data_IF_654613839422
#
_entry.id   IF_654613839422
#
_cell.length_a   1.000
_cell.length_b   1.000
_cell.length_c   1.000
_cell.angle_alpha   90.00
_cell.angle_beta   90.00
_cell.angle_gamma   90.00
#
_symmetry.space_group_name_H-M   'P 1'
#
loop_
_entity.id
_entity.type
_entity.pdbx_description
1 polymer ?
#
# COMPACT_ATOMS: atom_id res chain seq x y z
N UNK A 1 -7.78 20.06 -1.51
CA UNK A 1 -9.17 20.26 0.00
C UNK A 1 -8.70 21.64 -0.04
N UNK A 2 -7.55 22.33 0.48
CA UNK A 2 -7.42 23.30 0.58
C UNK A 2 -8.00 24.73 -0.33
N UNK A 3 -7.89 24.54 -1.42
CA UNK A 3 -8.60 25.71 -2.66
C UNK A 3 -10.14 25.55 -2.32
N UNK A 4 -10.85 24.06 -2.06
CA UNK A 4 -12.04 23.91 -2.07
C UNK A 4 -12.05 24.76 -0.70
N UNK A 5 -11.65 24.34 0.59
CA UNK A 5 -12.32 25.36 1.57
C UNK A 5 -12.14 26.99 1.72
N UNK A 6 -11.03 27.64 1.18
CA UNK A 6 -10.35 28.64 0.47
C UNK A 6 -11.64 29.09 0.17
N UNK A 7 -12.20 28.63 -0.76
CA UNK A 7 -13.03 29.27 -2.14
C UNK A 7 -14.73 29.10 -1.74
N UNK A 8 -14.58 28.23 -0.44
CA UNK A 8 -16.17 28.09 0.34
C UNK A 8 -16.43 29.56 1.34
N UNK A 9 -15.14 30.16 2.00
CA UNK A 9 -14.89 31.09 2.90
C UNK A 9 -16.02 32.28 2.63
N UNK A 10 -15.92 32.72 1.17
CA UNK A 10 -16.69 34.34 1.10
C UNK A 10 -17.87 33.75 0.72
N UNK A 11 -18.63 32.59 0.42
CA UNK A 11 -20.03 32.52 0.15
C UNK A 11 -20.76 33.14 -0.58
N UNK A 12 -19.88 33.44 -1.75
CA UNK A 12 -20.62 34.56 -2.77
C UNK A 12 -20.55 32.97 -4.12
N UNK A 13 -21.40 32.91 -5.00
CA UNK A 13 -21.77 32.26 -6.45
C UNK A 13 -20.13 32.18 -7.27
N UNK A 14 -19.38 33.40 -7.32
CA UNK A 14 -18.03 33.32 -7.76
C UNK A 14 -17.09 32.22 -6.90
N UNK A 15 -17.25 32.71 -6.08
CA UNK A 15 -16.42 31.29 -5.32
C UNK A 15 -16.72 30.42 -5.05
N UNK A 16 -18.17 29.51 -5.28
CA UNK A 16 -18.80 28.35 -5.40
C UNK A 16 -18.22 27.78 -6.92
N UNK A 17 -18.18 28.60 -7.80
CA UNK A 17 -17.39 27.69 -8.85
C UNK A 17 -16.31 27.37 -8.63
N UNK A 18 -14.76 28.10 -8.07
CA UNK A 18 -13.70 27.83 -7.64
C UNK A 18 -13.81 26.43 -6.67
N UNK A 19 -14.18 26.90 -5.55
CA UNK A 19 -14.74 25.42 -4.62
C UNK A 19 -14.76 24.00 -5.59
N UNK A 20 -15.70 24.37 -6.44
CA UNK A 20 -16.34 23.30 -7.63
C UNK A 20 -14.96 22.64 -8.21
N UNK A 21 -14.32 23.43 -8.83
CA UNK A 21 -13.17 23.24 -9.37
C UNK A 21 -11.93 22.66 -8.65
N UNK A 22 -11.77 23.20 -7.50
CA UNK A 22 -10.85 22.44 -6.09
C UNK A 22 -11.28 21.17 -5.55
N UNK A 23 -12.67 20.94 -5.96
CA UNK A 23 -13.07 19.61 -5.62
C UNK A 23 -12.87 18.48 -6.40
N UNK A 24 -12.87 18.75 -7.66
CA UNK A 24 -12.56 18.39 -8.63
C UNK A 24 -10.87 18.11 -8.79
N UNK A 25 -10.46 18.90 -9.05
CA UNK A 25 -8.92 18.70 -8.75
C UNK A 25 -8.36 17.79 -7.85
N UNK A 26 -9.07 17.62 -6.72
CA UNK A 26 -8.92 16.71 -4.78
C UNK A 26 -9.09 15.64 -5.59
N UNK A 27 -10.64 15.23 -6.10
CA UNK A 27 -10.88 13.64 -6.31
C UNK A 27 -9.84 13.13 -7.33
N UNK A 28 -9.36 14.24 -8.99
CA UNK A 28 -8.25 13.69 -9.73
C UNK A 28 -6.80 13.23 -9.09
N UNK A 29 -6.68 13.34 -8.25
CA UNK A 29 -5.33 13.10 -7.41
C UNK A 29 -5.71 12.08 -6.37
N UNK A 30 -6.88 12.57 -5.49
CA UNK A 30 -7.53 11.21 -4.38
C UNK A 30 -7.43 10.02 -4.99
N UNK A 31 -8.41 9.88 -6.44
CA UNK A 31 -8.47 8.56 -6.93
C UNK A 31 -7.29 7.80 -7.13
N UNK A 32 -6.43 8.27 -7.93
CA UNK A 32 -5.14 6.79 -8.43
C UNK A 32 -4.48 6.72 -6.99
N UNK A 33 -4.42 8.12 -6.12
CA UNK A 33 -3.38 7.79 -4.90
C UNK A 33 -3.50 7.11 -3.73
N UNK A 34 -4.18 8.14 -2.96
CA UNK A 34 -4.59 7.69 -1.21
C UNK A 34 -5.95 6.80 -1.51
N UNK A 35 -7.02 6.97 -2.54
CA UNK A 35 -7.67 6.01 -2.58
C UNK A 35 -7.43 4.10 -2.90
N UNK A 36 -6.61 4.57 -3.99
CA UNK A 36 -6.11 2.60 -4.39
C UNK A 36 -4.81 2.15 -3.42
N UNK A 37 -3.96 3.39 -3.71
CA UNK A 37 -2.21 2.98 -2.78
C UNK A 37 -2.90 2.22 -1.31
N UNK A 38 -3.67 2.05 -0.38
CA UNK A 38 -3.45 2.04 0.49
C UNK A 38 -4.19 0.25 0.90
N UNK A 39 -5.24 -0.05 -0.19
CA UNK A 39 -5.53 -1.49 -0.44
C UNK A 39 -5.19 -2.17 -0.82
N UNK A 40 -3.67 -1.73 -2.38
CA UNK A 40 -2.72 -2.35 -2.58
C UNK A 40 -1.40 -3.01 -2.06
N UNK A 41 -1.13 -2.14 -1.12
CA UNK A 41 -0.34 -1.81 -0.22
C UNK A 41 -0.27 -2.60 0.66
N UNK A 42 -1.82 -3.13 1.15
CA UNK A 42 -1.99 -3.96 2.26
C UNK A 42 -1.95 -5.64 1.38
N UNK A 43 -1.80 -5.60 0.37
CA UNK A 43 -2.11 -6.61 -0.51
C UNK A 43 -0.61 -7.13 -0.59
N UNK A 44 0.78 -6.48 -1.06
CA UNK A 44 2.09 -6.28 -1.28
C UNK A 44 2.44 -6.65 0.04
N UNK A 45 2.21 -6.08 1.14
CA UNK A 45 3.15 -6.29 2.70
C UNK A 45 2.71 -7.67 3.17
N UNK A 46 1.37 -8.18 3.10
CA UNK A 46 1.36 -9.33 4.06
C UNK A 46 1.78 -10.63 3.22
N UNK A 47 2.75 -11.21 4.04
CA UNK A 47 2.74 -12.68 3.66
C UNK A 47 1.96 -13.79 3.03
N UNK A 48 2.03 -14.47 1.82
CA UNK A 48 1.11 -15.09 1.47
C UNK A 48 0.22 -15.71 2.25
N UNK A 49 0.98 -16.83 3.02
CA UNK A 49 0.66 -17.83 4.57
C UNK A 49 -0.30 -16.81 5.31
N UNK A 50 -0.21 -15.50 5.24
CA UNK A 50 -1.38 -14.76 6.65
C UNK A 50 -2.06 -13.85 5.48
N UNK A 51 -1.96 -13.47 4.27
CA UNK A 51 -2.64 -12.21 3.53
C UNK A 51 -4.20 -12.21 3.58
N UNK A 52 -4.61 -13.11 3.61
CA UNK A 52 -6.38 -12.86 4.20
C UNK A 52 -6.52 -12.46 5.34
N UNK A 53 -5.81 -12.84 6.74
CA UNK A 53 -6.42 -12.06 7.80
C UNK A 53 -5.56 -11.10 8.07
N UNK A 54 -4.51 -10.86 7.18
CA UNK A 54 -3.89 -9.48 7.81
C UNK A 54 -4.94 -8.69 6.29
N UNK A 55 -5.65 -8.71 5.39
CA UNK A 55 -6.52 -8.10 4.64
C UNK A 55 -7.72 -7.93 5.34
N UNK A 56 -8.00 -9.30 6.37
CA UNK A 56 -9.46 -8.96 7.29
C UNK A 56 -8.96 -7.92 8.10
N UNK A 57 -8.01 -7.42 8.91
CA UNK A 57 -7.68 -6.63 9.98
C UNK A 57 -7.63 -5.69 9.70
N UNK A 58 -7.00 -5.58 8.44
CA UNK A 58 -7.10 -4.08 7.76
C UNK A 58 -8.14 -3.23 7.23
N UNK A 59 -8.59 -4.34 6.73
CA UNK A 59 -10.31 -4.23 6.06
C UNK A 59 -11.36 -3.60 7.71
N UNK A 60 -11.03 -4.47 8.66
CA UNK A 60 -11.97 -3.59 10.47
C UNK A 60 -11.44 -2.21 10.43
N UNK A 61 -10.07 -2.16 10.50
CA UNK A 61 -9.41 -1.00 10.93
C UNK A 61 -9.75 -0.15 9.90
N UNK A 62 -9.83 -0.19 8.81
CA UNK A 62 -10.33 0.89 7.66
C UNK A 62 -11.91 1.40 8.07
N UNK A 63 -12.28 0.48 8.04
CA UNK A 63 -14.19 0.89 8.51
C UNK A 63 -14.43 1.33 10.03
N UNK A 64 -13.98 0.58 10.69
CA UNK A 64 -13.92 1.34 12.24
C UNK A 64 -13.33 2.57 12.33
N UNK A 65 -12.24 3.24 11.42
CA UNK A 65 -12.04 4.62 11.54
C UNK A 65 -13.05 5.34 10.98
N UNK A 66 -13.34 4.79 9.78
CA UNK A 66 -14.34 5.60 8.74
C UNK A 66 -16.10 5.61 9.53
N UNK A 67 -16.04 4.92 10.58
CA UNK A 67 -16.74 5.05 11.15
C UNK A 67 -16.94 5.96 12.38
N UNK A 68 -15.74 6.16 12.90
CA UNK A 68 -15.01 6.52 13.81
C UNK A 68 -15.69 8.43 12.96
N UNK A 69 -15.15 8.61 12.22
CA UNK A 69 -14.73 10.24 11.65
C UNK A 69 -15.92 10.69 11.14
N UNK A 70 -17.02 9.65 10.87
CA UNK A 70 -18.20 9.94 10.10
C UNK A 70 -19.06 10.46 11.38
N UNK A 71 -19.40 9.43 12.93
CA UNK A 71 -19.61 10.03 13.80
C UNK A 71 -19.00 11.33 14.78
N UNK A 72 -17.57 11.44 14.27
CA UNK A 72 -17.21 12.72 15.28
C UNK A 72 -17.18 14.04 14.34
N UNK A 73 -17.60 13.72 13.15
CA UNK A 73 -17.43 15.22 12.08
C UNK A 73 -18.83 16.11 12.44
N UNK A 74 -19.79 15.30 12.52
CA UNK A 74 -21.14 16.45 13.15
C UNK A 74 -21.07 17.22 14.27
N UNK A 75 -20.22 16.52 15.38
CA UNK A 75 -19.86 17.06 16.55
C UNK A 75 -19.27 17.92 16.54
N UNK A 76 -17.80 17.85 15.21
CA UNK A 76 -16.76 18.63 15.52
C UNK A 76 -17.62 20.12 14.62
N UNK A 77 -17.79 19.82 13.62
CA UNK A 77 -18.54 20.71 13.03
C UNK A 77 -19.41 21.89 13.74
N UNK A 78 -20.05 21.58 14.49
CA UNK A 78 -21.03 22.46 15.44
C UNK A 78 -20.53 23.25 16.65
N UNK A 79 -19.25 22.74 16.93
CA UNK A 79 -18.54 23.16 18.20
C UNK A 79 -17.64 24.15 17.56
N UNK A 80 -16.93 23.27 16.81
CA UNK A 80 -15.50 23.98 16.23
C UNK A 80 -15.71 24.60 15.04
N UNK A 81 -17.03 24.51 14.00
CA UNK A 81 -16.67 24.81 12.57
C UNK A 81 -15.82 24.84 12.19
N UNK A 82 -15.63 25.84 11.60
CA UNK A 82 -14.29 26.42 10.37
C UNK A 82 -13.13 25.03 10.93
N UNK A 83 -13.31 25.14 12.17
CA UNK A 83 -11.62 24.50 12.59
C UNK A 83 -11.84 23.50 12.55
N UNK A 84 -13.01 22.56 12.39
CA UNK A 84 -13.01 21.02 11.87
C UNK A 84 -12.24 20.52 10.79
N UNK A 85 -11.87 21.46 9.61
CA UNK A 85 -11.51 21.70 8.25
C UNK A 85 -9.88 21.59 8.33
N UNK A 86 -9.25 22.39 9.45
CA UNK A 86 -8.17 22.48 9.69
C UNK A 86 -7.59 21.42 10.52
N UNK A 87 -8.49 20.55 11.07
CA UNK A 87 -8.00 19.56 12.14
C UNK A 87 -7.61 18.19 10.87
N UNK A 88 -8.38 18.27 10.04
CA UNK A 88 -8.41 17.09 9.09
C UNK A 88 -7.15 17.85 7.95
N UNK A 89 -7.24 18.85 7.96
CA UNK A 89 -5.67 19.29 6.84
C UNK A 89 -4.20 19.06 7.64
N UNK A 90 -4.41 19.34 9.23
CA UNK A 90 -3.29 18.88 9.63
C UNK A 90 -2.79 17.09 9.50
N UNK A 91 -4.27 16.77 9.96
CA UNK A 91 -4.02 15.10 10.44
C UNK A 91 -3.25 14.72 8.80
N UNK A 92 -3.82 14.94 7.41
CA UNK A 92 -3.66 14.48 6.12
C UNK A 92 -1.69 15.09 5.76
N UNK A 93 -1.82 16.30 6.59
CA UNK A 93 -0.41 16.37 6.72
C UNK A 93 0.77 16.08 7.47
N UNK A 94 0.25 15.48 8.76
CA UNK A 94 0.46 14.95 9.45
C UNK A 94 1.11 12.61 8.50
N UNK A 95 -0.04 12.21 8.13
CA UNK A 95 0.48 11.16 7.21
C UNK A 95 1.79 11.21 6.56
N UNK A 96 1.55 12.17 5.71
CA UNK A 96 3.05 12.46 5.14
C UNK A 96 4.39 12.13 5.22
N UNK A 97 4.64 12.78 6.58
CA UNK A 97 5.91 12.39 6.72
C UNK A 97 5.97 10.54 7.90
N UNK A 98 4.74 10.69 8.25
CA UNK A 98 5.11 9.06 8.54
C UNK A 98 4.81 8.07 7.36
N UNK A 99 4.26 8.07 6.62
CA UNK A 99 4.60 7.01 5.20
C UNK A 99 5.95 7.60 4.68
N UNK A 100 6.39 9.08 4.44
CA UNK A 100 7.53 8.63 3.83
C UNK A 100 8.75 7.62 5.20
N UNK A 101 8.46 7.93 6.43
CA UNK A 101 9.14 7.53 7.67
C UNK A 101 8.99 5.76 7.41
N UNK A 102 7.88 5.30 7.63
CA UNK A 102 7.64 4.13 7.78
C UNK A 102 6.80 2.82 6.98
N UNK A 103 6.88 3.86 5.48
CA UNK A 103 6.58 3.09 4.59
C UNK A 103 7.67 2.23 3.59
N UNK A 104 8.37 0.97 3.10
CA UNK A 104 8.74 0.69 2.41
C UNK A 104 8.42 0.88 1.18
N UNK A 105 9.62 1.02 0.44
CA UNK A 105 8.93 0.99 -1.37
C UNK A 105 8.99 -0.77 -2.04
N UNK A 106 7.52 -0.85 -2.39
CA UNK A 106 7.09 -1.80 -2.87
C UNK A 106 6.93 -2.34 -4.36
N UNK A 107 7.23 -1.29 -5.28
CA UNK A 107 7.18 -1.12 -6.69
C UNK A 107 8.19 -1.98 -7.57
N UNK A 108 7.35 -2.45 -8.48
CA UNK A 108 8.52 -3.78 -9.06
C UNK A 108 9.07 -4.93 -8.55
N UNK A 109 8.43 -5.17 -6.89
CA UNK A 109 9.09 -6.46 -6.77
C UNK A 109 8.41 -7.48 -6.70
N UNK A 110 8.79 -8.39 -6.54
CA UNK A 110 8.41 -9.66 -6.45
C UNK A 110 7.35 -9.89 -4.94
N UNK A 111 6.18 -10.59 -4.65
CA UNK A 111 5.90 -10.82 -3.17
C UNK A 111 7.10 -11.33 -2.28
N UNK A 112 7.71 -12.37 -2.86
CA UNK A 112 9.11 -12.84 -2.40
C UNK A 112 10.01 -12.50 -1.86
N UNK A 113 10.45 -11.16 -2.20
CA UNK A 113 10.94 -10.34 -2.37
C UNK A 113 10.96 -9.20 -1.39
N UNK A 114 9.13 -8.95 -1.34
CA UNK A 114 9.08 -8.37 -0.37
C UNK A 114 9.66 -9.10 1.40
N UNK A 115 9.27 -9.95 1.14
CA UNK A 115 9.35 -10.96 2.44
C UNK A 115 10.66 -11.00 3.02
N UNK A 116 11.93 -10.38 2.06
CA UNK A 116 13.79 -10.91 2.12
C UNK A 116 13.22 -9.25 3.07
N UNK A 117 12.94 -8.39 2.14
CA UNK A 117 12.96 -6.93 2.82
C UNK A 117 12.86 -6.53 4.51
N UNK A 118 11.86 -7.43 4.94
CA UNK A 118 11.07 -7.71 6.45
C UNK A 118 11.90 -8.24 6.45
N UNK A 119 12.80 -9.27 6.59
CA UNK A 119 13.74 -10.35 6.87
C UNK A 119 14.97 -9.77 7.14
N UNK A 120 15.40 -8.79 6.41
CA UNK A 120 16.45 -8.10 6.44
C UNK A 120 16.56 -7.11 7.24
N UNK A 121 15.48 -5.98 7.46
CA UNK A 121 15.32 -5.39 8.42
C UNK A 121 15.05 -5.64 9.88
N UNK A 122 14.34 -6.58 10.05
CA UNK A 122 14.70 -8.10 11.14
C UNK A 122 15.66 -8.61 11.82
N UNK A 123 16.65 -9.29 11.07
CA UNK A 123 17.82 -9.36 11.59
C UNK A 123 19.34 -8.53 11.37
N UNK A 124 18.96 -7.57 10.69
CA UNK A 124 20.14 -5.93 10.54
C UNK A 124 19.54 -5.28 11.29
N UNK A 125 18.39 -5.44 12.30
CA UNK A 125 17.80 -4.24 13.39
C UNK A 125 17.86 -2.58 12.19
N UNK A 126 17.63 -3.11 11.25
CA UNK A 126 17.20 -1.42 10.57
C UNK A 126 15.75 -1.69 10.18
N UNK A 127 15.17 0.17 9.96
CA UNK A 127 13.85 -0.01 9.67
C UNK A 127 14.10 -0.67 7.86
N UNK A 128 12.61 -1.03 7.96
CA UNK A 128 11.88 -1.77 6.56
C UNK A 128 12.51 -0.86 5.19
N UNK A 129 12.13 0.52 5.35
CA UNK A 129 12.15 1.28 4.44
C UNK A 129 13.68 1.72 4.18
N UNK A 130 14.39 1.54 5.10
CA UNK A 130 16.42 1.41 4.65
C UNK A 130 16.45 0.43 4.10
N UNK A 131 16.15 -0.94 4.54
CA UNK A 131 16.36 -2.65 4.00
C UNK A 131 15.70 -2.41 2.63
N UNK A 132 14.37 -1.67 2.03
CA UNK A 132 14.03 -1.89 0.84
C UNK A 132 14.93 -1.19 -0.25
N UNK A 133 15.59 -0.07 0.38
CA UNK A 133 16.25 1.22 -0.27
C UNK A 133 17.80 0.48 -0.72
N UNK A 134 18.38 -0.77 0.39
CA UNK A 134 19.22 -0.94 0.06
C UNK A 134 19.33 -2.37 -0.22
N UNK A 135 18.58 -3.30 -0.37
CA UNK A 135 18.44 -4.62 -0.93
C UNK A 135 18.67 -3.79 -2.57
N UNK A 136 19.42 -4.88 -3.23
CA UNK A 136 19.12 -5.13 -4.68
C UNK A 136 18.00 -6.01 -5.12
N UNK A 137 17.94 -5.95 -6.64
CA UNK A 137 16.87 -6.75 -6.99
C UNK A 137 17.28 -7.88 -7.02
N UNK A 138 16.35 -9.29 -6.33
CA UNK A 138 17.21 -10.35 -6.51
C UNK A 138 16.66 -11.12 -8.10
N UNK A 139 17.51 -11.89 -8.53
CA UNK A 139 17.04 -13.09 -8.98
C UNK A 139 16.63 -14.14 -8.20
N UNK A 140 15.41 -15.12 -8.78
CA UNK A 140 15.19 -16.52 -8.10
C UNK A 140 16.69 -17.06 -7.69
N UNK A 141 17.44 -17.26 -8.07
CA UNK A 141 19.33 -18.23 -7.40
C UNK A 141 19.60 -16.78 -6.48
N UNK A 142 19.29 -15.56 -6.33
CA UNK A 142 19.86 -14.73 -5.19
C UNK A 142 18.93 -14.91 -3.89
N UNK A 143 17.70 -15.51 -4.10
CA UNK A 143 16.91 -15.09 -3.16
C UNK A 143 17.07 -16.94 -2.76
N UNK A 144 17.11 -18.00 -3.68
CA UNK A 144 17.59 -18.84 -2.51
C UNK A 144 18.83 -19.04 -1.52
N UNK A 145 19.76 -18.34 -1.83
CA UNK A 145 21.58 -17.67 -1.47
C UNK A 145 20.66 -17.22 -0.02
N UNK A 146 19.90 -16.36 -0.31
CA UNK A 146 19.64 -15.60 1.08
C UNK A 146 18.23 -16.26 2.15
N UNK A 147 17.71 -16.83 1.40
CA UNK A 147 17.15 -17.77 2.35
C UNK A 147 17.58 -18.59 3.34
N UNK A 148 18.71 -19.38 2.52
CA UNK A 148 19.65 -20.34 3.63
C UNK A 148 20.36 -19.33 4.40
N UNK A 149 21.23 -17.92 4.14
CA UNK A 149 21.89 -17.18 4.62
C UNK A 149 21.28 -16.27 6.15
N UNK A 150 19.76 -16.12 5.90
CA UNK A 150 19.04 -15.59 7.07
C UNK A 150 18.11 -17.02 7.62
N UNK A 151 18.40 -17.85 7.50
CA UNK A 151 18.04 -19.41 8.08
C UNK A 151 16.62 -19.32 8.19
N UNK A 152 15.80 -19.27 6.97
CA UNK A 152 14.45 -18.51 7.04
C UNK A 152 14.15 -20.51 6.93
N UNK A 153 13.03 -20.75 8.01
CA UNK A 153 12.64 -21.85 8.61
C UNK A 153 11.92 -22.30 6.88
N UNK A 154 11.10 -21.36 6.20
CA UNK A 154 10.40 -21.48 5.22
C UNK A 154 10.97 -21.98 3.76
N UNK A 155 12.49 -21.75 3.45
CA UNK A 155 13.51 -22.14 2.65
C UNK A 155 12.92 -23.41 1.81
N UNK A 156 11.85 -24.04 2.52
CA UNK A 156 11.65 -25.50 1.63
C UNK A 156 10.39 -25.11 1.23
N UNK A 157 9.61 -24.67 2.09
CA UNK A 157 7.98 -24.02 0.99
C UNK A 157 8.38 -23.26 0.51
N UNK A 158 9.19 -22.47 0.42
CA UNK A 158 9.45 -21.18 -0.29
C UNK A 158 10.05 -22.18 -2.17
N UNK A 159 11.05 -22.91 -1.58
CA UNK A 159 11.72 -24.32 -2.45
C UNK A 159 10.48 -24.64 -3.33
N UNK A 160 9.75 -25.31 -2.62
CA UNK A 160 8.39 -26.20 -3.25
C UNK A 160 7.12 -25.10 -4.05
N UNK A 161 7.27 -23.77 -4.01
CA UNK A 161 6.38 -23.06 -4.61
C UNK A 161 7.15 -22.55 -5.53
N UNK A 162 8.42 -22.29 -5.75
CA UNK A 162 9.32 -22.00 -6.73
C UNK A 162 9.29 -23.00 -7.91
N UNK A 163 9.55 -24.30 -7.17
CA UNK A 163 9.56 -25.77 -8.29
C UNK A 163 7.98 -25.73 -8.61
N UNK A 164 7.19 -25.13 -7.99
CA UNK A 164 5.71 -25.42 -8.76
C UNK A 164 5.17 -24.28 -9.86
N UNK A 165 5.69 -23.06 -9.61
CA UNK A 165 5.56 -22.39 -10.52
C UNK A 165 7.04 -22.21 -11.99
N UNK A 166 7.85 -23.30 -12.37
CA UNK A 166 8.90 -23.44 -12.92
C UNK A 166 8.14 -24.91 -13.83
N UNK A 167 7.76 -25.95 -12.84
CA UNK A 167 6.84 -26.73 -13.98
C UNK A 167 5.53 -26.41 -14.36
N UNK A 168 4.92 -25.32 -14.07
CA UNK A 168 3.55 -25.09 -14.95
C UNK A 168 4.13 -24.24 -15.86
N UNK A 169 5.62 -23.51 -15.76
CA UNK A 169 6.10 -22.85 -17.00
C UNK A 169 6.32 -23.92 -17.96
N UNK A 170 7.27 -25.05 -17.43
CA UNK A 170 7.46 -25.96 -19.16
C UNK A 170 5.65 -26.80 -18.99
N UNK A 171 5.16 -26.89 -18.42
CA UNK A 171 3.78 -27.48 -18.80
C UNK A 171 3.14 -26.70 -19.99
N UNK A 172 3.28 -25.30 -19.79
CA UNK A 172 2.82 -24.32 -20.82
C UNK A 172 3.44 -24.68 -21.85
N UNK A 173 4.75 -24.44 -21.59
CA UNK A 173 5.96 -24.61 -23.18
C UNK A 173 5.28 -25.97 -23.71
N UNK A 174 4.97 -26.81 -23.12
CA UNK A 174 4.86 -28.46 -24.10
C UNK A 174 3.63 -28.29 -24.37
N UNK A 175 2.47 -27.29 -23.84
CA UNK A 175 1.32 -27.70 -24.69
C UNK A 175 1.24 -26.13 -25.50
N UNK A 176 1.63 -25.12 -25.74
CA UNK A 176 2.14 -24.64 -26.91
C UNK A 176 2.77 -25.05 -28.19
N UNK A 177 3.56 -26.05 -27.81
CA UNK A 177 3.98 -26.57 -29.06
C UNK A 177 3.54 -27.72 -29.91
N UNK A 178 2.20 -28.56 -29.17
CA UNK A 178 1.73 -29.48 -29.81
C UNK A 178 -0.32 -28.58 -30.53
N UNK A 179 -0.03 -26.99 -30.36
CA UNK A 179 -1.32 -26.14 -30.70
C UNK A 179 -0.60 -25.97 -32.13
N UNK A 180 0.03 -26.25 -32.43
CA UNK A 180 0.60 -25.10 -33.94
C UNK A 180 0.97 -26.60 -34.98
N UNK A 181 0.34 -27.77 -34.82
CA UNK A 181 0.12 -28.88 -36.06
C UNK A 181 -0.90 -29.55 -36.12
N UNK A 182 -1.89 -28.72 -36.46
CA UNK A 182 -3.04 -29.22 -37.54
C UNK A 182 -3.29 -27.81 -38.56
#
# INVERSE_FOLDING_TARGET
MIITFACIIPGTASAAKGAAFGLFLYIAFFGPSYLTVPWLYAAEINPIRICAKGAAAANIVNWSINFLVVMVTPIMVQNIGWGTYLFFAAVNAAALPFIYLFYPETSHRSLEEIDFIFAKGYYENISYVKAAKEMPRLTNDDMEALAEEYGLADAKAIKDNIRSAESGKDGAAEVGIYENKV
#
